data_IF_819109855820
#
_entry.id   IF_819109855820
#
_cell.length_a   1.000
_cell.length_b   1.000
_cell.length_c   1.000
_cell.angle_alpha   90.00
_cell.angle_beta   90.00
_cell.angle_gamma   90.00
#
_symmetry.space_group_name_H-M   'P 1'
#
loop_
_entity.id
_entity.type
_entity.pdbx_description
1 polymer ?
#
# COMPACT_ATOMS: atom_id res chain seq x y z
N UNK A 1 -2.70 84.90 13.37
CA UNK A 1 -1.54 85.11 12.77
C UNK A 1 -0.87 83.67 13.25
N UNK A 2 0.05 83.43 12.35
CA UNK A 2 1.06 82.99 12.15
C UNK A 2 1.36 81.25 12.96
N UNK A 3 1.71 80.17 11.78
CA UNK A 3 2.98 80.05 11.23
C UNK A 3 3.87 79.76 11.43
N UNK A 4 4.69 78.75 11.74
CA UNK A 4 6.28 78.09 11.48
C UNK A 4 6.53 78.46 12.79
N UNK A 5 7.99 77.82 13.48
CA UNK A 5 8.64 76.50 12.60
C UNK A 5 9.35 75.64 13.98
N UNK A 6 10.24 74.87 14.17
CA UNK A 6 11.39 74.26 13.23
C UNK A 6 12.03 73.03 14.12
N UNK A 7 11.58 71.88 13.09
CA UNK A 7 12.87 70.89 13.72
C UNK A 7 13.30 69.80 14.76
N UNK A 8 13.42 68.66 14.82
CA UNK A 8 13.97 67.47 13.87
C UNK A 8 14.35 66.43 14.91
N UNK A 9 14.03 65.48 15.00
CA UNK A 9 14.84 63.53 15.41
C UNK A 9 15.09 63.75 16.69
N UNK A 10 15.11 63.02 17.35
CA UNK A 10 15.79 61.66 17.47
C UNK A 10 15.34 60.54 17.61
N UNK A 11 16.19 59.29 16.30
CA UNK A 11 15.62 57.70 16.40
C UNK A 11 16.27 56.98 17.69
N UNK A 12 15.22 56.29 18.09
CA UNK A 12 15.97 55.20 19.06
C UNK A 12 14.95 54.29 18.84
N UNK A 13 15.14 53.32 18.08
CA UNK A 13 14.92 51.98 17.43
C UNK A 13 14.84 50.87 17.94
N UNK A 14 14.04 50.62 19.26
CA UNK A 14 14.42 49.43 20.37
C UNK A 14 13.98 48.29 19.52
N UNK A 15 14.92 47.46 18.74
CA UNK A 15 14.62 46.21 18.32
C UNK A 15 14.14 45.18 19.41
N UNK A 16 13.13 44.73 19.68
CA UNK A 16 12.49 44.23 20.47
C UNK A 16 12.97 42.88 19.95
N UNK A 17 13.93 41.81 19.83
CA UNK A 17 13.80 40.55 19.17
C UNK A 17 13.10 39.81 19.87
N UNK A 18 11.54 39.87 19.27
CA UNK A 18 10.54 38.38 19.66
C UNK A 18 11.36 37.13 19.86
N UNK A 19 12.15 36.34 19.98
CA UNK A 19 12.30 35.10 20.27
C UNK A 19 11.02 34.40 19.53
N UNK A 20 10.58 33.78 18.77
CA UNK A 20 9.35 33.18 18.53
C UNK A 20 10.00 31.75 19.12
N UNK A 21 8.90 30.69 19.88
CA UNK A 21 9.62 29.79 20.18
C UNK A 21 9.57 28.70 19.06
N UNK A 22 10.95 28.63 18.58
CA UNK A 22 10.93 27.51 17.25
C UNK A 22 10.98 25.82 18.09
N UNK A 23 9.58 25.64 17.86
CA UNK A 23 9.17 24.46 18.14
C UNK A 23 9.75 23.71 17.19
N UNK A 24 10.55 22.85 17.66
CA UNK A 24 11.19 21.98 16.59
C UNK A 24 10.06 20.43 16.17
N UNK A 25 9.38 20.37 15.29
CA UNK A 25 8.96 19.76 15.08
C UNK A 25 9.59 18.46 14.55
N UNK A 26 10.05 17.48 15.96
CA UNK A 26 10.77 16.56 15.53
C UNK A 26 9.76 15.38 14.62
N UNK A 27 10.27 14.89 13.73
CA UNK A 27 9.83 14.37 12.53
C UNK A 27 9.45 12.78 12.78
N UNK A 28 8.62 12.88 14.25
CA UNK A 28 8.09 11.09 14.77
C UNK A 28 7.48 10.91 13.35
N UNK A 29 7.39 9.62 12.78
CA UNK A 29 6.78 9.10 11.48
C UNK A 29 5.32 8.75 12.19
N UNK A 30 4.72 9.04 11.09
CA UNK A 30 3.21 8.70 11.79
C UNK A 30 2.68 7.20 11.66
N UNK A 31 3.53 6.40 10.98
CA UNK A 31 4.06 5.15 11.10
C UNK A 31 4.89 4.40 11.86
N UNK A 32 4.98 4.01 12.69
CA UNK A 32 6.19 2.60 13.20
C UNK A 32 6.68 1.94 12.23
N UNK A 33 8.15 1.70 12.00
CA UNK A 33 8.62 0.65 11.43
C UNK A 33 7.91 -0.90 11.55
N UNK A 34 7.44 -1.28 12.96
CA UNK A 34 7.17 -2.40 12.96
C UNK A 34 5.23 -2.29 12.08
N UNK A 35 4.70 -1.46 12.07
CA UNK A 35 3.57 -1.48 11.04
C UNK A 35 3.96 -1.37 9.75
N UNK A 36 4.61 -0.45 9.44
CA UNK A 36 5.03 -0.89 8.10
C UNK A 36 6.15 -2.06 7.73
N UNK A 37 6.29 -2.98 8.60
CA UNK A 37 6.43 -4.10 8.12
C UNK A 37 5.70 -5.30 8.62
N UNK A 38 4.68 -5.14 9.31
CA UNK A 38 3.28 -5.52 9.52
C UNK A 38 3.57 -6.61 11.21
N UNK A 39 4.55 -5.91 11.76
CA UNK A 39 4.67 -6.54 13.06
C UNK A 39 4.27 -6.03 13.86
N UNK A 40 4.22 -4.32 13.01
CA UNK A 40 3.07 -3.95 14.51
C UNK A 40 1.40 -3.91 14.67
N UNK A 41 0.65 -3.38 15.56
CA UNK A 41 -0.71 -3.86 15.95
C UNK A 41 -1.12 -2.23 15.56
N UNK A 42 -2.14 -1.78 14.28
CA UNK A 42 -2.38 -0.72 14.22
C UNK A 42 -4.06 -0.70 14.15
N UNK A 43 -4.68 0.09 14.70
CA UNK A 43 -6.55 -0.06 14.97
C UNK A 43 -7.15 -0.32 13.85
N UNK A 44 -7.58 -0.87 13.62
CA UNK A 44 -8.66 -1.58 12.36
C UNK A 44 -9.66 -1.91 12.63
N UNK A 45 -10.51 -1.61 11.58
CA UNK A 45 -12.13 -1.80 11.29
C UNK A 45 -12.34 -2.88 10.10
N UNK A 46 -13.63 -3.23 10.65
CA UNK A 46 -14.89 -3.87 9.69
C UNK A 46 -15.02 -5.41 10.12
N UNK A 47 -15.40 -6.19 9.45
CA UNK A 47 -15.99 -7.32 9.55
C UNK A 47 -15.80 -8.40 8.86
N UNK A 48 -15.02 -9.32 8.77
CA UNK A 48 -14.70 -10.49 7.87
C UNK A 48 -13.54 -9.77 7.04
N UNK A 49 -12.79 -8.42 7.54
CA UNK A 49 -12.08 -7.65 6.86
C UNK A 49 -11.42 -6.38 7.50
N UNK A 50 -10.35 -5.95 7.36
CA UNK A 50 -9.48 -5.11 8.56
C UNK A 50 -9.25 -4.08 7.52
N UNK A 51 -9.40 -2.59 8.08
CA UNK A 51 -8.75 -1.46 7.65
C UNK A 51 -8.54 -0.44 8.52
N UNK A 52 -7.76 0.50 8.41
CA UNK A 52 -7.15 1.59 8.97
C UNK A 52 -8.82 2.46 8.79
N UNK A 53 -8.73 3.51 9.95
CA UNK A 53 -10.33 3.90 9.77
C UNK A 53 -10.69 4.80 8.96
N UNK A 54 -9.73 5.97 8.18
CA UNK A 54 -10.00 6.27 7.23
C UNK A 54 -10.34 5.44 5.89
N UNK A 55 -9.83 4.60 5.58
CA UNK A 55 -9.65 3.71 4.61
C UNK A 55 -10.97 2.88 5.13
N UNK A 56 -11.45 2.78 5.86
CA UNK A 56 -12.77 1.78 6.14
C UNK A 56 -13.65 2.54 6.05
N UNK A 57 -14.05 3.95 6.94
CA UNK A 57 -15.33 4.86 6.01
C UNK A 57 -15.26 5.49 4.69
N UNK A 58 -13.86 5.32 3.91
CA UNK A 58 -13.93 5.56 2.63
C UNK A 58 -14.48 4.11 2.17
N UNK A 59 -14.37 3.28 2.17
CA UNK A 59 -14.81 1.86 1.97
C UNK A 59 -16.17 1.34 2.16
N UNK A 60 -16.47 1.61 3.02
CA UNK A 60 -18.35 1.61 3.62
C UNK A 60 -18.78 2.25 2.48
N UNK A 61 -18.32 3.25 1.86
CA UNK A 61 -18.80 4.43 1.09
C UNK A 61 -19.07 3.81 -0.33
N UNK A 62 -17.53 3.63 -0.64
CA UNK A 62 -17.29 3.10 -2.10
C UNK A 62 -18.41 1.63 -2.09
N UNK A 63 -18.73 0.23 -1.10
CA UNK A 63 -19.71 -0.53 -1.40
C UNK A 63 -20.76 -0.07 -1.25
N UNK A 64 -21.15 1.19 -0.62
CA UNK A 64 -22.81 1.34 -0.31
C UNK A 64 -23.03 2.18 -2.08
N UNK A 65 -21.97 2.83 -2.86
CA UNK A 65 -22.48 2.98 -3.88
C UNK A 65 -22.27 2.11 -5.18
N UNK A 66 -21.63 1.18 -5.20
CA UNK A 66 -21.77 0.00 -5.91
C UNK A 66 -23.32 -1.26 -5.92
N UNK A 67 -23.01 -1.33 -4.42
CA UNK A 67 -24.20 -2.04 -4.47
C UNK A 67 -25.91 -0.93 -4.36
N UNK A 68 -25.89 -0.05 -4.67
CA UNK A 68 -26.75 0.76 -5.69
C UNK A 68 -27.12 0.35 -6.88
N UNK A 69 -25.70 0.06 -7.96
CA UNK A 69 -25.41 -0.33 -9.70
C UNK A 69 -26.34 -2.05 -9.29
N UNK A 70 -26.12 -2.51 -8.45
CA UNK A 70 -26.55 -3.93 -7.93
C UNK A 70 -24.92 -5.04 -7.90
N UNK A 71 -23.97 -4.18 -7.57
CA UNK A 71 -22.71 -4.51 -7.79
C UNK A 71 -22.52 -4.77 -6.17
N UNK A 72 -22.77 -5.87 -5.75
CA UNK A 72 -22.55 -6.17 -4.23
C UNK A 72 -20.52 -6.47 -3.90
N UNK A 73 -20.01 -5.96 -3.19
CA UNK A 73 -18.89 -6.02 -3.15
C UNK A 73 -18.32 -7.28 -2.11
N UNK A 74 -17.55 -8.24 -2.47
CA UNK A 74 -16.96 -8.85 -1.17
C UNK A 74 -15.44 -8.89 -0.91
N UNK A 75 -14.99 -8.41 -0.36
CA UNK A 75 -13.53 -8.87 0.30
C UNK A 75 -13.00 -10.54 0.17
N UNK A 76 -11.95 -10.23 -0.08
CA UNK A 76 -10.72 -11.74 -0.47
C UNK A 76 -10.17 -11.62 0.51
N UNK A 77 -9.08 -10.33 0.93
CA UNK A 77 -7.79 -10.26 1.49
C UNK A 77 -8.03 -8.83 1.90
N UNK A 78 -7.59 -8.01 3.31
CA UNK A 78 -7.33 -7.18 3.62
C UNK A 78 -6.27 -7.11 4.53
N UNK A 79 -6.01 -6.29 6.15
CA UNK A 79 -4.80 -6.45 6.65
C UNK A 79 -4.34 -7.67 6.74
N UNK A 80 -2.95 -7.89 6.70
CA UNK A 80 -2.26 -9.22 7.16
C UNK A 80 -0.92 -8.68 8.09
N UNK A 81 -1.01 -9.40 9.13
CA UNK A 81 0.80 -9.33 9.72
C UNK A 81 1.76 -10.11 9.06
N UNK A 82 2.86 -9.58 9.62
CA UNK A 82 4.20 -10.34 9.40
C UNK A 82 3.68 -12.10 9.33
N UNK A 83 3.40 -12.53 10.30
CA UNK A 83 3.22 -13.45 10.43
C UNK A 83 1.92 -14.68 9.70
N UNK A 84 1.19 -13.88 9.20
CA UNK A 84 -0.07 -14.16 8.35
C UNK A 84 1.02 -14.21 6.77
N UNK A 85 1.86 -13.08 6.40
CA UNK A 85 1.94 -13.32 5.36
C UNK A 85 3.66 -14.57 5.24
N UNK A 86 3.92 -14.85 6.46
CA UNK A 86 5.07 -15.86 5.90
C UNK A 86 4.70 -17.24 5.86
N UNK A 87 3.35 -17.24 6.90
CA UNK A 87 2.35 -18.63 6.35
C UNK A 87 1.81 -18.77 4.97
N UNK A 88 1.74 -17.69 4.23
CA UNK A 88 1.63 -17.67 2.91
C UNK A 88 2.69 -17.78 2.06
N UNK A 89 3.90 -17.48 2.24
CA UNK A 89 5.31 -17.70 1.91
C UNK A 89 5.43 -18.79 1.72
N UNK A 90 5.58 -19.54 3.56
CA UNK A 90 6.53 -20.52 3.53
C UNK A 90 5.54 -22.03 2.84
N UNK A 91 3.75 -21.48 2.49
CA UNK A 91 3.07 -22.58 1.92
C UNK A 91 3.57 -22.46 0.15
N UNK A 92 3.80 -21.50 0.10
CA UNK A 92 3.90 -21.75 -1.67
C UNK A 92 5.29 -22.13 -2.01
N UNK A 93 5.95 -21.64 -1.38
CA UNK A 93 7.60 -21.80 -1.19
C UNK A 93 7.74 -23.58 -1.20
N UNK A 94 7.53 -24.41 -0.25
CA UNK A 94 7.24 -25.70 -0.18
C UNK A 94 6.16 -26.04 -1.10
N UNK A 95 5.39 -26.04 -1.41
CA UNK A 95 4.57 -26.65 -2.77
C UNK A 95 5.18 -25.95 -4.14
N UNK A 96 6.12 -25.28 -4.08
CA UNK A 96 6.65 -25.13 -5.44
C UNK A 96 8.06 -25.77 -5.79
N UNK A 97 9.01 -25.75 -4.60
CA UNK A 97 10.24 -26.61 -4.53
C UNK A 97 9.91 -28.04 -4.29
N UNK A 98 8.25 -28.37 -3.45
CA UNK A 98 7.90 -29.67 -3.56
C UNK A 98 7.27 -30.50 -5.32
N UNK A 99 6.98 -29.34 -6.21
CA UNK A 99 6.69 -29.26 -7.57
C UNK A 99 7.69 -29.29 -8.23
N UNK A 100 9.55 -29.49 -7.76
CA UNK A 100 10.45 -29.76 -9.08
C UNK A 100 11.24 -28.51 -9.19
N UNK A 101 10.51 -27.44 -8.27
CA UNK A 101 11.25 -25.93 -9.08
C UNK A 101 12.40 -25.94 -8.00
N UNK A 102 13.84 -25.11 -8.48
CA UNK A 102 15.00 -24.72 -7.51
C UNK A 102 14.18 -23.70 -6.84
N UNK A 103 15.01 -23.92 -5.60
CA UNK A 103 14.66 -22.39 -4.46
C UNK A 103 14.70 -21.30 -5.11
N UNK A 104 15.66 -20.89 -6.04
CA UNK A 104 15.32 -19.32 -6.89
C UNK A 104 14.21 -19.41 -7.71
N UNK A 105 13.69 -20.54 -8.63
CA UNK A 105 12.79 -20.22 -9.41
C UNK A 105 11.58 -20.03 -8.41
N UNK A 106 11.45 -21.16 -7.61
CA UNK A 106 10.65 -21.08 -6.53
C UNK A 106 9.78 -19.83 -5.82
N UNK A 107 11.31 -18.88 -5.60
CA UNK A 107 11.43 -17.41 -5.19
C UNK A 107 10.43 -16.42 -5.92
N UNK A 108 11.36 -17.21 -7.34
CA UNK A 108 10.74 -15.82 -8.47
C UNK A 108 9.31 -16.24 -8.78
N UNK A 109 8.63 -17.57 -8.33
CA UNK A 109 7.20 -17.62 -8.95
C UNK A 109 6.35 -17.50 -7.78
N UNK A 110 6.98 -17.54 -6.55
CA UNK A 110 6.54 -16.46 -5.56
C UNK A 110 5.81 -14.88 -5.60
N UNK A 111 6.98 -14.40 -6.11
CA UNK A 111 6.56 -13.04 -6.19
C UNK A 111 6.19 -12.38 -7.88
N UNK A 112 5.79 -12.99 -8.61
CA UNK A 112 4.70 -12.86 -9.52
C UNK A 112 3.23 -12.28 -8.85
N UNK A 113 3.04 -12.54 -7.78
CA UNK A 113 1.66 -12.57 -7.34
C UNK A 113 1.80 -13.00 -5.69
N UNK A 114 2.35 -12.07 -4.92
CA UNK A 114 3.19 -12.43 -3.39
C UNK A 114 4.24 -11.96 -2.79
N UNK A 115 4.24 -10.94 -1.82
CA UNK A 115 5.22 -10.06 -1.53
C UNK A 115 5.84 -11.32 -0.33
N UNK A 116 7.11 -10.59 -0.02
CA UNK A 116 7.96 -11.63 0.76
C UNK A 116 7.50 -10.56 2.44
N UNK A 117 7.23 -11.90 3.24
CA UNK A 117 6.87 -11.38 4.26
C UNK A 117 7.40 -9.93 4.89
N UNK A 118 7.02 -8.44 5.61
CA UNK A 118 7.70 -7.27 5.52
C UNK A 118 7.62 -6.65 4.40
N UNK A 119 7.10 -6.88 3.09
CA UNK A 119 7.30 -5.95 2.24
C UNK A 119 5.77 -5.91 1.59
N UNK A 120 4.55 -6.76 2.34
CA UNK A 120 3.31 -6.49 1.75
C UNK A 120 2.75 -5.27 2.26
N UNK A 121 2.13 -4.73 1.20
CA UNK A 121 1.41 -3.33 0.98
C UNK A 121 0.08 -3.64 2.08
N UNK A 122 -0.73 -5.17 2.20
CA UNK A 122 -1.64 -5.62 3.73
C UNK A 122 -1.05 -5.17 4.67
N UNK A 123 0.03 -4.80 5.19
CA UNK A 123 0.56 -4.61 6.09
C UNK A 123 0.31 -3.17 6.82
N UNK A 124 -0.24 -2.58 5.75
CA UNK A 124 -0.72 -1.07 6.17
C UNK A 124 -1.71 -0.73 6.39
N UNK A 125 -2.58 -2.14 6.23
CA UNK A 125 -3.94 -1.79 6.82
C UNK A 125 -4.88 -0.37 5.89
N UNK A 126 -4.17 -0.41 4.52
CA UNK A 126 -4.92 0.22 3.38
C UNK A 126 -5.75 -0.04 2.18
N UNK A 127 -4.86 -1.73 1.88
CA UNK A 127 -4.66 -1.99 0.88
C UNK A 127 -6.11 -3.76 0.85
N UNK A 128 -6.40 -3.82 -0.04
CA UNK A 128 -8.04 -4.59 -0.25
C UNK A 128 -7.68 -5.35 -1.55
N UNK A 129 -8.32 -6.98 -1.59
CA UNK A 129 -8.62 -7.34 -2.77
C UNK A 129 -9.86 -7.67 -2.97
N UNK A 130 -10.49 -7.06 -4.24
CA UNK A 130 -11.85 -7.04 -4.17
C UNK A 130 -12.62 -8.05 -4.99
N UNK A 131 -13.89 -8.45 -5.34
CA UNK A 131 -14.61 -9.18 -6.34
C UNK A 131 -16.28 -9.14 -6.05
N UNK A 132 -16.70 -9.43 -7.19
CA UNK A 132 -18.02 -9.71 -6.83
C UNK A 132 -18.45 -10.50 -5.85
N UNK A 133 -19.54 -10.07 -5.55
CA UNK A 133 -19.90 -11.43 -4.37
C UNK A 133 -21.19 -12.06 -5.62
N UNK A 134 -21.05 -13.30 -6.39
CA UNK A 134 -21.61 -14.10 -7.13
C UNK A 134 -22.01 -15.67 -6.45
N UNK A 135 -23.04 -16.13 -6.60
CA UNK A 135 -23.85 -17.43 -6.69
C UNK A 135 -22.91 -18.60 -6.26
N UNK A 136 -22.14 -18.60 -7.56
CA UNK A 136 -20.66 -19.61 -8.04
C UNK A 136 -20.07 -18.84 -8.47
N UNK A 137 -18.93 -18.87 -7.21
CA UNK A 137 -17.58 -17.97 -7.80
C UNK A 137 -17.02 -18.79 -7.75
N UNK A 138 -15.67 -18.61 -8.93
CA UNK A 138 -14.56 -19.51 -9.47
C UNK A 138 -13.92 -20.00 -7.77
N UNK A 139 -13.08 -21.00 -7.94
CA UNK A 139 -12.30 -21.45 -7.06
C UNK A 139 -11.37 -20.40 -6.74
N UNK A 140 -10.87 -20.41 -7.75
CA UNK A 140 -9.13 -19.26 -7.05
C UNK A 140 -9.56 -17.96 -7.70
N UNK A 141 -10.66 -16.58 -6.88
CA UNK A 141 -10.77 -16.26 -7.49
C UNK A 141 -10.21 -14.57 -7.73
N UNK A 142 -9.10 -14.60 -7.48
CA UNK A 142 -7.83 -13.51 -7.56
C UNK A 142 -7.37 -14.17 -8.59
N UNK A 143 -7.73 -14.18 -10.35
CA UNK A 143 -7.41 -14.39 -11.38
C UNK A 143 -7.73 -13.42 -12.13
N UNK A 144 -6.54 -12.81 -12.86
CA UNK A 144 -7.30 -11.17 -13.77
C UNK A 144 -8.71 -11.50 -14.90
N UNK A 145 -8.78 -13.30 -15.52
CA UNK A 145 -9.33 -13.64 -16.32
C UNK A 145 -11.05 -13.23 -16.16
N UNK A 146 -11.02 -12.92 -14.91
CA UNK A 146 -12.01 -12.86 -14.08
C UNK A 146 -12.67 -11.75 -14.24
N UNK A 147 -11.79 -10.99 -14.15
CA UNK A 147 -12.34 -9.01 -14.43
C UNK A 147 -12.45 -8.74 -15.63
N UNK A 148 -12.25 -9.87 -16.95
CA UNK A 148 -12.56 -9.18 -18.28
C UNK A 148 -13.27 -10.17 -19.05
N UNK A 149 -13.34 -9.31 -20.06
CA UNK A 149 -14.61 -9.95 -21.06
C UNK A 149 -15.63 -10.66 -20.59
N UNK A 150 -15.84 -11.81 -20.35
CA UNK A 150 -16.86 -12.76 -20.28
C UNK A 150 -16.84 -13.06 -18.57
N UNK A 151 -15.95 -12.35 -18.22
CA UNK A 151 -15.45 -12.96 -16.64
C UNK A 151 -16.45 -12.66 -15.84
N UNK A 152 -16.78 -13.19 -14.25
CA UNK A 152 -17.83 -13.19 -13.27
C UNK A 152 -18.02 -11.70 -12.72
N UNK A 153 -16.41 -11.16 -13.20
CA UNK A 153 -16.19 -10.16 -12.22
C UNK A 153 -16.05 -8.80 -13.18
N UNK A 154 -16.11 -8.68 -14.14
CA UNK A 154 -15.89 -7.74 -15.40
C UNK A 154 -16.70 -6.54 -15.13
N UNK A 155 -17.90 -6.60 -14.84
CA UNK A 155 -18.83 -5.43 -14.28
C UNK A 155 -17.94 -4.59 -13.23
N UNK A 156 -17.47 -5.46 -12.13
CA UNK A 156 -17.03 -4.99 -11.05
C UNK A 156 -15.94 -4.19 -11.29
N UNK A 157 -15.17 -4.52 -12.24
CA UNK A 157 -13.40 -3.88 -12.86
C UNK A 157 -13.78 -2.45 -13.87
N UNK A 158 -15.35 -2.88 -14.62
CA UNK A 158 -15.69 -1.52 -15.06
C UNK A 158 -15.83 -0.48 -14.15
N UNK A 159 -16.91 -0.90 -13.23
CA UNK A 159 -17.19 0.20 -12.20
C UNK A 159 -16.27 0.79 -11.56
N UNK A 160 -15.22 -0.39 -10.86
CA UNK A 160 -14.05 0.33 -10.26
C UNK A 160 -13.04 1.26 -11.11
N UNK A 161 -13.09 0.80 -12.61
CA UNK A 161 -12.25 1.90 -12.55
C UNK A 161 -12.82 3.27 -13.07
N UNK A 162 -14.01 3.58 -13.71
CA UNK A 162 -14.80 4.34 -13.22
C UNK A 162 -14.73 5.30 -12.04
N UNK A 163 -15.01 4.97 -10.83
CA UNK A 163 -15.64 5.12 -9.83
C UNK A 163 -14.56 5.30 -8.16
N UNK A 164 -13.74 3.95 -8.09
CA UNK A 164 -13.14 4.11 -7.23
C UNK A 164 -12.12 4.56 -6.46
N UNK A 165 -11.43 5.59 -7.47
CA UNK A 165 -10.53 6.96 -7.32
C UNK A 165 -11.61 8.28 -6.63
N UNK A 166 -12.70 8.38 -7.27
CA UNK A 166 -13.67 9.39 -6.02
C UNK A 166 -13.95 8.55 -4.85
N UNK A 167 -13.66 7.63 -4.53
CA UNK A 167 -13.44 7.31 -2.81
C UNK A 167 -11.51 6.81 -2.42
N UNK A 168 -10.90 7.70 -3.22
CA UNK A 168 -9.75 7.40 -2.80
C UNK A 168 -8.74 6.09 -2.98
N UNK A 169 -9.97 5.41 -3.75
CA UNK A 169 -9.03 3.89 -3.58
C UNK A 169 -8.45 3.71 -5.03
N UNK A 170 -7.20 3.36 -5.21
CA UNK A 170 -6.83 3.41 -6.74
C UNK A 170 -6.16 1.96 -6.78
N UNK A 171 -6.31 1.65 -7.76
CA UNK A 171 -5.25 0.02 -8.44
C UNK A 171 -3.88 0.42 -8.61
N UNK A 172 -3.48 -0.72 -7.49
CA UNK A 172 -1.77 -0.60 -7.41
C UNK A 172 -1.13 -1.23 -8.63
N UNK A 173 -1.29 -2.67 -8.85
CA UNK A 173 -0.95 -3.27 -9.90
C UNK A 173 -1.77 -3.18 -11.23
N UNK A 174 -1.36 -2.01 -11.84
CA UNK A 174 -1.52 -2.11 -12.83
C UNK A 174 -1.32 -2.94 -14.40
N UNK A 175 -2.05 -2.85 -15.47
CA UNK A 175 -2.13 -3.59 -16.94
C UNK A 175 -1.38 -2.85 -17.45
N UNK A 176 0.00 -2.60 -16.91
CA UNK A 176 1.45 -1.79 -18.29
C UNK A 176 1.72 -2.70 -18.25
N UNK A 177 2.26 -3.12 -19.60
CA UNK A 177 3.07 -4.28 -20.07
C UNK A 177 4.65 -3.93 -20.07
N UNK A 178 5.09 -2.05 -19.88
CA UNK A 178 6.43 -2.12 -19.55
C UNK A 178 6.85 -2.76 -18.21
N UNK A 179 5.63 -3.05 -17.45
CA UNK A 179 6.18 -3.49 -16.22
C UNK A 179 7.37 -4.54 -15.44
N UNK A 180 7.56 -4.75 -14.89
CA UNK A 180 8.46 -5.83 -14.25
C UNK A 180 8.04 -6.66 -13.12
N UNK A 181 7.62 -6.02 -11.77
CA UNK A 181 7.24 -6.55 -10.57
C UNK A 181 6.25 -6.91 -10.53
N UNK A 182 5.42 -6.84 -9.80
CA UNK A 182 3.74 -7.86 -9.77
C UNK A 182 3.19 -7.38 -10.83
N UNK A 183 2.83 -8.64 -11.19
CA UNK A 183 2.12 -8.95 -12.37
C UNK A 183 0.84 -8.04 -12.58
N UNK A 184 -0.28 -8.10 -13.38
CA UNK A 184 -1.68 -7.17 -12.99
C UNK A 184 -2.34 -7.71 -11.92
N UNK A 185 -2.99 -7.51 -11.06
CA UNK A 185 -4.07 -7.68 -10.02
C UNK A 185 -5.23 -6.90 -9.95
N UNK A 186 -6.26 -7.18 -10.93
CA UNK A 186 -6.89 -6.20 -11.12
C UNK A 186 -8.23 -5.73 -9.83
N UNK A 187 -8.11 -7.05 -8.62
CA UNK A 187 -8.41 -6.83 -7.49
C UNK A 187 -8.00 -6.41 -6.39
N UNK A 188 -6.83 -5.83 -6.78
CA UNK A 188 -5.56 -5.26 -5.66
C UNK A 188 -6.08 -3.88 -5.70
N UNK A 189 -6.74 -3.10 -4.64
CA UNK A 189 -7.26 -1.71 -4.58
C UNK A 189 -6.34 -1.01 -3.23
N UNK A 190 -5.98 -0.17 -3.09
CA UNK A 190 -5.19 0.85 -2.14
C UNK A 190 -5.88 2.33 -1.91
N UNK A 191 -6.22 2.70 -0.77
CA UNK A 191 -6.46 4.13 -0.09
C UNK A 191 -5.49 4.38 -0.12
N UNK A 192 -5.63 5.47 -1.33
CA UNK A 192 -3.81 6.26 -1.53
C UNK A 192 -3.59 7.57 -0.83
N UNK A 193 -4.93 8.47 -0.07
CA UNK A 193 -4.30 9.15 1.19
C UNK A 193 -3.36 8.88 2.45
N UNK A 194 -3.45 7.53 2.91
CA UNK A 194 -2.51 6.91 4.04
C UNK A 194 -1.72 6.46 3.04
N UNK A 195 -1.82 5.51 2.16
CA UNK A 195 -0.88 4.53 1.28
C UNK A 195 -0.26 5.33 1.01
N UNK A 196 -0.10 6.79 0.31
CA UNK A 196 1.57 7.30 -0.16
C UNK A 196 2.18 7.74 1.05
N UNK A 197 1.66 7.85 1.70
CA UNK A 197 2.53 8.54 3.35
C UNK A 197 2.89 7.57 3.76
N UNK A 198 2.72 6.01 3.84
CA UNK A 198 2.97 4.88 4.24
C UNK A 198 4.14 4.18 3.40
N UNK A 199 4.00 4.75 2.07
CA UNK A 199 5.10 4.53 1.61
C UNK A 199 6.32 5.23 1.35
N UNK A 200 6.30 6.74 1.44
CA UNK A 200 6.98 7.58 2.14
C UNK A 200 7.80 7.24 3.04
N UNK A 201 7.07 6.65 4.49
CA UNK A 201 7.68 6.24 5.50
C UNK A 201 8.42 4.98 5.11
N UNK A 202 7.84 4.10 4.42
CA UNK A 202 8.82 2.43 3.82
C UNK A 202 9.54 2.69 2.97
N UNK A 203 10.09 3.70 2.37
CA UNK A 203 11.16 4.20 1.49
C UNK A 203 11.75 4.96 2.15
N UNK A 204 12.17 5.15 3.52
CA UNK A 204 12.98 5.73 4.72
C UNK A 204 13.37 4.50 5.18
N UNK A 205 12.85 3.31 5.23
CA UNK A 205 13.25 2.06 6.39
C UNK A 205 14.11 1.32 5.74
N UNK A 206 14.77 0.87 6.22
CA UNK A 206 16.30 -0.51 5.85
C UNK A 206 15.55 -1.91 5.23
N UNK A 207 14.81 -1.66 4.02
CA UNK A 207 14.06 -3.37 3.54
C UNK A 207 15.21 -3.77 3.52
N UNK A 208 16.15 -3.59 3.25
CA UNK A 208 17.51 -4.36 2.63
C UNK A 208 18.39 -5.14 3.89
N UNK A 209 18.64 -4.50 4.63
CA UNK A 209 18.69 -4.58 5.90
C UNK A 209 17.92 -6.01 6.52
N UNK A 210 16.70 -5.40 6.29
CA UNK A 210 16.16 -6.51 6.90
C UNK A 210 15.92 -7.73 6.12
N UNK A 211 15.45 -7.06 5.26
CA UNK A 211 15.41 -8.39 4.34
C UNK A 211 16.55 -9.62 4.25
N UNK A 212 17.82 -9.14 4.34
CA UNK A 212 19.35 -9.94 4.69
C UNK A 212 19.36 -10.64 5.75
N UNK A 213 18.37 -10.01 7.37
CA UNK A 213 18.53 -10.51 8.26
C UNK A 213 17.00 -11.33 8.60
N UNK A 214 16.14 -11.40 7.98
CA UNK A 214 15.12 -12.45 8.03
C UNK A 214 15.55 -13.90 7.76
N UNK A 215 14.85 -14.64 8.94
CA UNK A 215 15.18 -16.38 8.61
C UNK A 215 14.16 -17.18 7.79
N UNK A 216 13.95 -16.38 6.59
CA UNK A 216 12.65 -17.36 6.11
C UNK A 216 12.98 -18.40 4.75
N UNK A 217 12.29 -19.24 4.65
CA UNK A 217 12.41 -20.36 3.47
C UNK A 217 13.14 -19.87 2.52
N UNK A 218 13.84 -19.65 1.67
CA UNK A 218 14.43 -19.31 0.75
C UNK A 218 15.17 -17.99 1.03
N UNK A 219 15.61 -17.43 2.16
CA UNK A 219 16.09 -16.19 2.41
C UNK A 219 17.47 -16.70 2.16
N UNK A 220 18.43 -17.50 1.95
CA UNK A 220 19.46 -17.87 1.53
C UNK A 220 19.75 -17.23 0.02
N UNK A 221 19.10 -16.89 -0.82
CA UNK A 221 19.03 -16.42 -1.91
C UNK A 221 18.92 -14.85 -1.83
N UNK A 222 18.49 -14.27 -0.79
CA UNK A 222 17.75 -13.04 -1.01
C UNK A 222 19.64 -11.98 -1.01
N UNK A 223 20.20 -12.34 -1.61
CA UNK A 223 21.57 -11.73 -2.37
C UNK A 223 21.68 -9.91 -2.66
N UNK A 224 22.29 -8.96 -2.45
CA UNK A 224 21.92 -7.22 -3.00
C UNK A 224 21.56 -7.55 -4.22
N UNK A 225 21.89 -7.67 -5.23
CA UNK A 225 21.40 -7.66 -6.42
C UNK A 225 20.12 -8.62 -6.34
N UNK A 226 19.36 -9.56 -5.83
CA UNK A 226 17.99 -9.50 -6.07
C UNK A 226 17.57 -9.00 -5.29
N UNK A 227 17.44 -8.62 -3.80
CA UNK A 227 17.14 -7.32 -3.17
C UNK A 227 16.70 -5.84 -3.47
N UNK A 228 18.02 -5.79 -4.39
CA UNK A 228 18.08 -4.14 -5.14
C UNK A 228 17.14 -4.26 -6.37
N UNK A 229 16.86 -5.75 -7.02
CA UNK A 229 16.08 -5.66 -7.97
C UNK A 229 14.81 -5.40 -7.26
N UNK A 230 14.26 -6.87 -6.46
CA UNK A 230 12.99 -6.56 -6.01
C UNK A 230 12.49 -5.24 -5.26
N UNK A 231 13.15 -4.57 -4.42
CA UNK A 231 12.98 -2.94 -4.16
C UNK A 231 12.51 -2.36 -5.21
N UNK A 232 13.03 -2.09 -6.76
CA UNK A 232 12.97 -1.41 -7.85
C UNK A 232 11.55 -1.76 -8.34
N UNK A 233 11.24 -3.40 -8.75
CA UNK A 233 10.54 -3.82 -9.55
C UNK A 233 9.17 -4.35 -8.34
N UNK A 234 9.48 -5.07 -7.77
CA UNK A 234 8.13 -5.68 -6.82
C UNK A 234 8.13 -4.67 -6.25
N UNK A 235 8.52 -3.93 -5.52
CA UNK A 235 8.00 -3.07 -4.33
C UNK A 235 7.26 -1.11 -5.06
N UNK A 236 8.37 -0.82 -6.01
CA UNK A 236 8.25 0.64 -6.71
C UNK A 236 7.94 1.12 -8.24
N UNK A 237 7.27 -0.63 -8.67
CA UNK A 237 6.35 -0.30 -9.91
C UNK A 237 5.35 -0.91 -9.64
N UNK A 238 4.99 0.34 -8.99
CA UNK A 238 3.51 0.46 -9.38
C UNK A 238 2.67 1.45 -9.72
N UNK A 239 1.30 1.40 -9.60
CA UNK A 239 0.28 2.59 -10.42
C UNK A 239 1.77 4.16 -9.72
N UNK A 240 1.49 4.87 -10.85
CA UNK A 240 2.64 5.95 -10.49
C UNK A 240 1.89 7.05 -9.54
N UNK A 241 0.73 7.58 -9.68
CA UNK A 241 -0.19 8.16 -8.86
C UNK A 241 0.20 7.98 -7.16
N UNK A 242 0.74 6.49 -6.71
CA UNK A 242 0.75 5.90 -5.55
C UNK A 242 2.15 6.57 -5.28
N UNK A 243 3.87 7.10 -6.33
CA UNK A 243 5.06 7.31 -5.99
C UNK A 243 4.68 8.91 -5.44
N UNK A 244 4.17 9.77 -5.96
CA UNK A 244 4.19 11.24 -6.22
C UNK A 244 4.31 11.81 -5.10
#
# INVERSE_FOLDING_TARGET
MNRKTFIHNCLLGGAALAIAPQFSFSNISEFSNEELIGKGNPEVFGNGYSLRKEAYDAFIKMKAAALKENLPIRVVSSYRTYAHQNRIWERKYKRFTGQGLSPINAIIKIVEYSTIPGTSRHHWATDIDIVLEVQNPPKDVLLAKHFHNNGPFCKLKEWLDEHSESFGFHLVYTDNANRKGFKYEPWHFTYAPLSKKMLEAYRKFDVKTMLQKEKLMGSEHFTTEFIDQYIKENILDINPYLLE
#
